data_IF_746010915727
#
_entry.id   IF_746010915727
#
_cell.length_a   1.000
_cell.length_b   1.000
_cell.length_c   1.000
_cell.angle_alpha   90.00
_cell.angle_beta   90.00
_cell.angle_gamma   90.00
#
_symmetry.space_group_name_H-M   'P 1'
#
loop_
_entity.id
_entity.type
_entity.pdbx_description
1 polymer ?
#
# COMPACT_ATOMS: atom_id res chain seq x y z
N UNK A 1 -0.75 -40.95 -20.46
CA UNK A 1 -0.30 -40.85 -19.45
C UNK A 1 -0.57 -39.80 -18.33
N UNK A 2 -0.59 -39.14 -17.46
CA UNK A 2 -0.64 -38.01 -16.48
C UNK A 2 0.36 -37.65 -15.93
N UNK A 3 1.14 -36.73 -16.28
CA UNK A 3 2.41 -36.52 -15.58
C UNK A 3 2.66 -36.18 -13.74
N UNK A 4 3.17 -36.65 -13.49
CA UNK A 4 3.56 -36.61 -12.14
C UNK A 4 3.19 -35.29 -11.25
N UNK A 5 3.45 -34.44 -11.85
CA UNK A 5 2.97 -32.85 -11.20
C UNK A 5 1.45 -32.60 -11.41
N UNK A 6 0.98 -33.23 -12.39
CA UNK A 6 -0.49 -33.17 -12.92
C UNK A 6 -1.52 -34.20 -11.92
N UNK A 7 -0.80 -35.50 -11.85
CA UNK A 7 -1.78 -36.19 -10.89
C UNK A 7 -1.40 -35.32 -9.31
N UNK A 8 -0.39 -35.13 -9.13
CA UNK A 8 -0.79 -34.12 -7.55
C UNK A 8 -0.94 -33.31 -7.60
N UNK A 9 -1.25 -32.68 -8.91
CA UNK A 9 -2.59 -31.28 -8.60
C UNK A 9 -3.83 -32.16 -8.09
N UNK A 10 -4.44 -32.78 -9.34
CA UNK A 10 -6.03 -33.46 -9.27
C UNK A 10 -5.94 -34.04 -7.62
N UNK A 11 -4.38 -34.99 -7.14
CA UNK A 11 -5.11 -35.08 -5.54
C UNK A 11 -4.85 -34.38 -4.54
N UNK A 12 -3.81 -33.07 -4.77
CA UNK A 12 -4.43 -31.92 -4.00
C UNK A 12 -6.08 -31.10 -3.89
N UNK A 13 -6.26 -31.10 -5.04
CA UNK A 13 -8.02 -30.71 -5.73
C UNK A 13 -9.03 -31.53 -4.71
N UNK A 14 -8.38 -33.21 -5.12
CA UNK A 14 -9.51 -34.39 -4.40
C UNK A 14 -9.50 -33.84 -2.93
N UNK A 15 -8.18 -34.06 -2.17
CA UNK A 15 -7.93 -33.78 -0.84
C UNK A 15 -8.70 -32.56 -0.06
N UNK A 16 -8.65 -31.53 -1.15
CA UNK A 16 -9.11 -30.15 -0.38
C UNK A 16 -10.73 -30.29 -0.54
N UNK A 17 -11.29 -30.71 -1.64
CA UNK A 17 -12.71 -30.96 -1.64
C UNK A 17 -13.34 -32.18 -0.58
N UNK A 18 -12.56 -32.92 -0.32
CA UNK A 18 -12.64 -34.35 0.83
C UNK A 18 -12.45 -33.71 2.14
N UNK A 19 -11.82 -32.78 2.39
CA UNK A 19 -11.61 -31.77 3.74
C UNK A 19 -11.97 -30.48 4.28
N UNK A 20 -12.52 -30.04 3.51
CA UNK A 20 -13.20 -28.70 3.07
C UNK A 20 -14.00 -28.22 4.81
N UNK A 21 -14.24 -29.30 4.86
CA UNK A 21 -15.37 -29.16 6.34
C UNK A 21 -14.54 -28.70 7.31
N UNK A 22 -13.02 -29.31 7.44
CA UNK A 22 -11.98 -28.89 8.63
C UNK A 22 -12.02 -27.61 8.09
N UNK A 23 -11.29 -27.53 6.93
CA UNK A 23 -10.51 -26.34 6.48
C UNK A 23 -11.57 -25.03 7.11
N UNK A 24 -12.64 -25.21 6.92
CA UNK A 24 -13.89 -24.20 7.05
C UNK A 24 -13.86 -24.19 8.68
N UNK A 25 -14.12 -25.14 9.30
CA UNK A 25 -13.77 -25.02 10.88
C UNK A 25 -12.53 -24.45 11.67
N UNK A 26 -11.40 -24.44 10.59
CA UNK A 26 -10.74 -23.38 11.07
C UNK A 26 -10.74 -22.07 11.04
N UNK A 27 -11.18 -21.57 9.76
CA UNK A 27 -11.44 -19.95 9.84
C UNK A 27 -12.68 -19.77 10.28
N UNK A 28 -13.53 -20.32 10.85
CA UNK A 28 -14.63 -20.14 11.85
C UNK A 28 -14.03 -19.59 13.23
N UNK A 29 -13.60 -20.90 13.35
CA UNK A 29 -12.64 -20.52 14.96
C UNK A 29 -11.72 -19.58 14.71
N UNK A 30 -11.33 -19.20 13.86
CA UNK A 30 -10.38 -17.76 13.95
C UNK A 30 -11.36 -16.68 14.06
N UNK A 31 -12.29 -16.88 13.03
CA UNK A 31 -13.38 -15.60 13.35
C UNK A 31 -13.70 -15.29 14.20
N UNK A 32 -14.39 -16.68 15.02
CA UNK A 32 -15.03 -16.62 16.71
C UNK A 32 -13.71 -15.94 17.49
N UNK A 33 -12.43 -16.63 18.09
CA UNK A 33 -11.34 -15.57 18.44
C UNK A 33 -11.47 -14.58 18.41
N UNK A 34 -10.98 -13.34 16.73
CA UNK A 34 -11.44 -12.21 16.76
C UNK A 34 -12.63 -11.73 17.21
N UNK A 35 -14.00 -12.23 17.46
CA UNK A 35 -14.96 -11.43 17.95
C UNK A 35 -14.90 -11.51 19.29
N UNK A 36 -14.09 -11.97 19.83
CA UNK A 36 -14.06 -12.14 21.43
C UNK A 36 -12.89 -11.06 21.85
N UNK A 37 -12.59 -10.53 21.23
CA UNK A 37 -11.40 -9.64 21.02
C UNK A 37 -10.06 -10.38 21.32
N UNK A 38 -9.74 -11.35 20.82
CA UNK A 38 -8.50 -12.50 20.63
C UNK A 38 -7.39 -11.93 19.48
N UNK A 39 -6.36 -12.18 19.51
CA UNK A 39 -5.48 -12.51 18.40
C UNK A 39 -5.81 -13.06 16.78
N UNK A 40 -6.83 -14.53 17.47
CA UNK A 40 -7.22 -15.26 16.25
C UNK A 40 -6.43 -16.66 16.44
N UNK A 41 -6.56 -17.20 15.32
CA UNK A 41 -5.65 -18.28 15.05
C UNK A 41 -4.27 -17.72 14.37
N UNK A 42 -3.06 -18.30 14.47
CA UNK A 42 -1.61 -17.98 13.60
C UNK A 42 -2.06 -17.84 11.99
N UNK A 43 -1.87 -16.98 11.67
CA UNK A 43 -1.87 -16.44 9.98
C UNK A 43 -1.67 -17.64 9.13
N UNK A 44 -0.39 -18.39 9.67
CA UNK A 44 0.02 -19.38 8.46
C UNK A 44 -1.25 -20.58 8.41
N UNK A 45 -1.50 -20.71 9.20
CA UNK A 45 -3.35 -21.79 9.69
C UNK A 45 -3.93 -21.29 8.73
N UNK A 46 -4.55 -19.90 8.68
CA UNK A 46 -5.96 -18.94 8.50
C UNK A 46 -5.24 -19.09 6.59
N UNK A 47 -4.30 -18.58 6.65
CA UNK A 47 -3.92 -19.01 4.89
C UNK A 47 -3.98 -20.32 4.25
N UNK A 48 -2.98 -21.05 4.94
CA UNK A 48 -3.91 -22.50 4.24
C UNK A 48 -4.99 -22.85 4.65
N UNK A 49 -5.89 -22.27 5.66
CA UNK A 49 -7.29 -23.22 5.15
C UNK A 49 -8.17 -21.89 4.17
N UNK A 50 -7.73 -20.71 4.15
CA UNK A 50 -8.02 -20.45 2.67
C UNK A 50 -7.40 -20.57 1.52
N UNK A 51 -6.39 -21.25 1.60
CA UNK A 51 -5.65 -21.91 0.06
C UNK A 51 -6.69 -23.54 -0.48
N UNK A 52 -7.20 -23.83 0.55
CA UNK A 52 -8.08 -25.50 0.71
C UNK A 52 -9.03 -25.16 0.17
N UNK A 53 -9.90 -23.97 1.17
CA UNK A 53 -11.35 -23.83 0.67
C UNK A 53 -11.57 -23.03 -1.04
N UNK A 54 -10.31 -22.27 -1.45
CA UNK A 54 -10.45 -21.76 -2.86
C UNK A 54 -10.34 -22.64 -3.84
N UNK A 55 -9.35 -23.86 -3.34
CA UNK A 55 -8.97 -24.97 -4.27
C UNK A 55 -10.41 -25.96 -4.36
N UNK A 56 -11.03 -25.71 -3.08
CA UNK A 56 -12.20 -26.92 -3.25
C UNK A 56 -13.58 -26.16 -3.50
N UNK A 57 -13.36 -24.77 -4.11
CA UNK A 57 -14.35 -24.09 -4.90
C UNK A 57 -15.45 -23.71 -3.45
N UNK A 58 -14.98 -23.51 -2.52
CA UNK A 58 -15.74 -23.27 -1.47
C UNK A 58 -15.95 -21.59 -0.93
N UNK A 59 -14.97 -20.65 -1.43
CA UNK A 59 -14.61 -19.24 -1.72
C UNK A 59 -13.43 -19.43 -3.00
N UNK A 60 -13.88 -17.95 -3.44
CA UNK A 60 -13.47 -17.45 -4.74
C UNK A 60 -12.40 -16.31 -4.49
N UNK A 61 -10.90 -16.37 -5.26
CA UNK A 61 -9.94 -15.68 -5.57
C UNK A 61 -10.35 -14.03 -5.81
N UNK A 62 -11.61 -13.75 -6.35
CA UNK A 62 -12.15 -12.57 -6.30
C UNK A 62 -12.54 -12.11 -5.11
N UNK A 63 -12.90 -12.76 -3.80
CA UNK A 63 -13.27 -12.53 -2.35
C UNK A 63 -11.67 -11.69 -2.05
N UNK A 64 -10.43 -11.81 -2.44
CA UNK A 64 -9.31 -11.58 -1.98
C UNK A 64 -8.50 -10.26 -2.28
N UNK A 65 -8.10 -9.47 -1.39
CA UNK A 65 -7.08 -8.29 -2.48
C UNK A 65 -5.69 -9.40 -3.11
N UNK A 66 -4.75 -8.57 -3.72
CA UNK A 66 -3.41 -9.04 -4.38
C UNK A 66 -2.87 -9.34 -3.60
N UNK A 67 -2.71 -8.54 -2.32
CA UNK A 67 -1.64 -8.82 -1.04
C UNK A 67 -2.25 -10.22 -0.64
N UNK A 68 -3.36 -10.31 -0.36
CA UNK A 68 -3.88 -11.30 0.35
C UNK A 68 -3.41 -12.62 -0.22
N UNK A 69 -4.11 -12.48 -2.06
CA UNK A 69 -3.59 -13.67 -2.66
C UNK A 69 -2.20 -14.17 -2.82
N UNK A 70 -1.17 -13.24 -2.33
CA UNK A 70 0.28 -13.38 -2.27
C UNK A 70 0.60 -14.24 -1.22
N UNK A 71 0.12 -13.93 -0.17
CA UNK A 71 0.21 -14.30 1.27
C UNK A 71 -0.51 -15.46 1.07
N UNK A 72 -1.78 -15.82 0.97
CA UNK A 72 -2.60 -17.33 0.92
C UNK A 72 -1.83 -18.23 -0.46
N UNK A 73 -0.91 -18.00 -1.31
CA UNK A 73 -0.05 -18.51 -2.23
C UNK A 73 0.82 -19.29 -1.19
N UNK A 74 1.83 -18.43 -0.61
CA UNK A 74 2.75 -18.53 -0.05
C UNK A 74 2.84 -19.84 1.34
N UNK A 75 2.04 -19.56 1.64
CA UNK A 75 0.97 -20.62 3.11
C UNK A 75 1.18 -22.04 2.56
N UNK A 76 0.80 -22.34 1.08
CA UNK A 76 0.09 -23.56 0.70
C UNK A 76 1.12 -24.30 -0.85
N UNK A 77 1.68 -23.30 -1.02
CA UNK A 77 3.07 -23.56 -2.13
C UNK A 77 2.39 -23.72 -3.64
N UNK A 78 2.84 -23.05 -4.38
CA UNK A 78 3.01 -22.59 -5.80
C UNK A 78 3.52 -23.59 -6.82
N UNK A 79 2.76 -23.75 -8.04
CA UNK A 79 3.15 -24.79 -8.93
C UNK A 79 3.86 -23.56 -9.84
N UNK A 80 5.16 -23.66 -10.51
CA UNK A 80 5.96 -22.73 -11.66
C UNK A 80 5.49 -23.37 -12.88
N UNK A 81 4.85 -22.20 -13.57
CA UNK A 81 4.66 -22.46 -14.84
C UNK A 81 5.51 -23.70 -16.27
N UNK A 82 4.86 -24.57 -16.50
CA UNK A 82 4.77 -25.43 -17.63
C UNK A 82 4.19 -25.54 -19.14
N UNK A 83 4.73 -25.51 -20.03
CA UNK A 83 3.65 -25.53 -21.13
C UNK A 83 3.01 -26.87 -20.93
N UNK A 84 3.48 -27.93 -20.47
CA UNK A 84 3.55 -29.63 -19.69
C UNK A 84 3.05 -29.84 -18.18
N UNK A 85 2.68 -29.05 -17.82
CA UNK A 85 2.34 -29.37 -16.47
C UNK A 85 1.19 -30.07 -16.36
N UNK A 86 0.41 -30.36 -17.31
CA UNK A 86 -1.03 -30.40 -17.32
C UNK A 86 -2.11 -29.82 -17.12
N UNK A 87 -3.35 -30.04 -16.18
CA UNK A 87 -4.19 -29.35 -16.27
C UNK A 87 -4.13 -28.12 -15.15
N UNK A 88 -4.63 -27.00 -15.50
CA UNK A 88 -4.46 -25.89 -14.38
C UNK A 88 -5.37 -25.45 -13.47
N UNK A 89 -5.85 -25.51 -12.66
CA UNK A 89 -6.96 -25.48 -12.20
C UNK A 89 -7.56 -24.09 -11.99
N UNK A 90 -8.89 -23.77 -11.89
CA UNK A 90 -9.07 -22.15 -11.73
C UNK A 90 -8.96 -21.73 -10.26
N UNK A 91 -8.47 -20.77 -10.27
CA UNK A 91 -8.38 -19.98 -9.11
C UNK A 91 -6.54 -20.30 -8.13
N UNK A 92 -6.02 -21.51 -8.83
CA UNK A 92 -4.87 -21.56 -8.89
C UNK A 92 -3.87 -21.10 -8.74
N UNK A 93 -3.00 -20.78 -7.99
CA UNK A 93 -1.83 -19.84 -7.66
C UNK A 93 -0.46 -20.52 -8.61
N UNK A 94 0.32 -19.99 -9.59
CA UNK A 94 1.04 -19.90 -10.31
C UNK A 94 2.05 -18.83 -10.64
N UNK A 95 3.30 -19.31 -10.40
CA UNK A 95 4.59 -18.51 -10.89
C UNK A 95 4.54 -18.81 -12.26
N UNK A 96 4.71 -17.32 -12.49
CA UNK A 96 4.68 -17.16 -14.36
C UNK A 96 6.59 -17.31 -14.70
N UNK A 97 6.56 -17.92 -16.06
CA UNK A 97 8.09 -17.35 -16.87
C UNK A 97 8.85 -16.37 -16.11
N UNK A 98 8.14 -15.27 -15.81
CA UNK A 98 8.42 -13.72 -15.72
C UNK A 98 8.88 -13.81 -13.53
N UNK A 99 8.79 -14.77 -13.16
CA UNK A 99 8.78 -15.19 -11.86
C UNK A 99 7.61 -14.23 -10.56
N UNK A 100 6.93 -13.82 -11.55
CA UNK A 100 5.53 -12.89 -10.41
C UNK A 100 4.24 -14.23 -10.48
N UNK A 101 3.81 -13.41 -9.25
CA UNK A 101 2.31 -14.66 -9.30
C UNK A 101 1.30 -14.18 -9.77
N UNK A 102 0.65 -15.35 -10.53
CA UNK A 102 -0.75 -15.05 -11.10
C UNK A 102 -1.69 -16.14 -10.12
N UNK A 103 -2.65 -15.61 -10.77
CA UNK A 103 -4.31 -16.52 -10.95
C UNK A 103 -4.66 -17.18 -11.97
N UNK A 104 -5.12 -18.00 -11.97
CA UNK A 104 -5.98 -19.30 -12.81
C UNK A 104 -6.66 -18.23 -13.19
N UNK A 105 -7.86 -18.00 -13.52
CA UNK A 105 -9.14 -17.59 -13.76
C UNK A 105 -10.38 -18.09 -14.48
N UNK A 106 -9.64 -19.56 -15.47
CA UNK A 106 -10.31 -20.07 -15.72
C UNK A 106 -9.84 -21.51 -16.03
N UNK A 107 -10.32 -22.82 -15.54
CA UNK A 107 -9.48 -24.10 -15.78
C UNK A 107 -8.72 -24.40 -17.39
N UNK A 108 -7.75 -24.74 -17.20
CA UNK A 108 -7.64 -24.91 -18.87
C UNK A 108 -6.28 -26.38 -18.97
N UNK A 109 -5.84 -26.75 -20.27
CA UNK A 109 -4.80 -27.55 -20.06
C UNK A 109 -3.50 -26.83 -20.56
N UNK A 110 -2.04 -26.67 -19.53
CA UNK A 110 -1.14 -26.04 -19.81
C UNK A 110 -0.71 -26.23 -21.53
N UNK A 111 -0.29 -25.36 -22.80
CA UNK A 111 0.76 -25.29 -22.93
C UNK A 111 1.19 -24.16 -23.74
N UNK A 112 2.53 -25.04 -25.18
CA UNK A 112 2.73 -23.60 -25.22
C UNK A 112 2.14 -22.29 -25.58
N UNK A 113 2.73 -21.38 -26.14
CA UNK A 113 1.97 -19.79 -25.84
C UNK A 113 1.23 -19.19 -25.14
N UNK A 114 0.46 -20.32 -24.19
CA UNK A 114 -0.19 -19.82 -23.55
C UNK A 114 0.01 -19.68 -21.72
N UNK A 115 1.34 -19.19 -21.89
CA UNK A 115 2.13 -18.63 -20.32
C UNK A 115 1.25 -17.65 -19.65
N UNK A 116 1.42 -17.32 -18.43
CA UNK A 116 1.23 -16.23 -17.66
C UNK A 116 1.68 -14.72 -18.31
N UNK A 117 1.15 -13.49 -18.59
CA UNK A 117 1.92 -12.63 -18.68
C UNK A 117 1.89 -12.48 -20.19
N UNK A 118 1.60 -13.66 -21.22
CA UNK A 118 1.46 -13.55 -22.70
C UNK A 118 0.27 -13.57 -23.42
N UNK A 119 0.32 -12.81 -24.61
CA UNK A 119 -1.04 -12.49 -25.06
C UNK A 119 -1.90 -14.30 -25.39
N UNK A 120 -1.61 -15.28 -25.21
CA UNK A 120 -2.24 -16.34 -25.28
C UNK A 120 -2.81 -16.31 -23.52
N UNK A 121 -2.27 -16.28 -22.87
CA UNK A 121 -2.93 -16.51 -21.49
C UNK A 121 -3.50 -15.04 -20.63
N UNK A 122 -3.52 -14.21 -21.70
CA UNK A 122 -4.51 -13.09 -20.80
C UNK A 122 -5.36 -13.52 -20.37
N UNK A 123 -6.36 -13.86 -20.78
CA UNK A 123 -7.78 -14.48 -20.37
C UNK A 123 -7.95 -15.83 -19.59
N UNK A 124 -6.99 -16.45 -19.20
CA UNK A 124 -6.45 -17.38 -18.36
C UNK A 124 -5.80 -17.23 -17.21
N UNK A 125 -4.88 -16.20 -17.10
CA UNK A 125 -4.24 -15.49 -15.66
C UNK A 125 -4.45 -14.24 -15.60
N UNK A 126 -4.82 -13.68 -14.53
CA UNK A 126 -4.86 -12.65 -13.33
C UNK A 126 -3.34 -12.34 -12.91
N UNK A 127 -2.51 -11.10 -13.17
CA UNK A 127 -1.26 -11.06 -12.95
C UNK A 127 -1.75 -10.40 -11.18
N UNK A 128 -0.76 -11.14 -10.33
CA UNK A 128 -1.01 -10.45 -9.08
C UNK A 128 0.19 -9.23 -8.38
N UNK A 129 -0.23 -8.44 -8.42
CA UNK A 129 0.80 -6.77 -8.15
C UNK A 129 0.60 -6.38 -6.81
N UNK A 130 1.56 -5.15 -6.46
CA UNK A 130 1.50 -4.34 -5.53
C UNK A 130 1.58 -3.65 -6.26
N UNK A 131 0.85 -2.30 -5.79
CA UNK A 131 0.89 -1.06 -6.29
C UNK A 131 2.16 -0.19 -6.06
N UNK A 132 3.02 0.43 -6.71
CA UNK A 132 4.28 1.41 -6.14
C UNK A 132 3.84 2.06 -5.25
N UNK A 133 4.39 2.20 -3.84
CA UNK A 133 4.29 3.06 -2.45
C UNK A 133 5.18 4.78 -3.04
N UNK A 134 5.99 4.80 -3.85
CA UNK A 134 6.25 5.88 -3.76
C UNK A 134 5.33 7.09 -5.15
N UNK A 135 5.45 8.21 -4.67
CA UNK A 135 4.69 8.95 -5.71
C UNK A 135 5.53 9.22 -7.14
N UNK A 136 4.73 9.65 -8.25
CA UNK A 136 4.99 9.08 -9.35
C UNK A 136 5.97 8.06 -10.01
N UNK A 137 5.83 7.23 -9.54
CA UNK A 137 6.28 5.82 -9.91
C UNK A 137 4.74 4.62 -10.06
N UNK A 138 4.86 4.49 -11.34
CA UNK A 138 3.86 3.68 -12.38
C UNK A 138 4.11 2.63 -12.71
N UNK A 139 3.18 1.33 -12.07
CA UNK A 139 3.09 0.38 -13.23
C UNK A 139 3.42 0.37 -15.01
N UNK A 140 3.18 -0.53 -15.25
CA UNK A 140 2.97 -0.24 -17.22
C UNK A 140 2.18 -1.05 -17.03
N UNK A 141 1.15 -1.24 -18.12
CA UNK A 141 0.25 -2.04 -18.46
C UNK A 141 0.95 -3.37 -18.77
N UNK A 142 0.41 -4.33 -18.62
CA UNK A 142 0.56 -5.97 -18.73
C UNK A 142 -0.48 -6.93 -19.25
N UNK A 143 -0.22 -7.84 -19.92
CA UNK A 143 -1.28 -8.90 -20.52
C UNK A 143 -2.35 -9.39 -18.82
N UNK A 144 -3.51 -9.18 -18.91
CA UNK A 144 -4.55 -10.06 -18.23
C UNK A 144 -4.89 -8.92 -16.86
N UNK A 145 -4.05 -8.55 -16.77
CA UNK A 145 -3.96 -7.54 -15.15
C UNK A 145 -5.51 -6.72 -15.45
N UNK A 146 -6.07 -6.98 -14.22
CA UNK A 146 -7.27 -5.98 -13.78
C UNK A 146 -6.70 -5.01 -13.22
N UNK A 147 -7.11 -3.91 -13.52
CA UNK A 147 -6.53 -2.28 -12.83
C UNK A 147 -7.58 -1.78 -12.42
N UNK A 148 -7.40 -2.13 -10.73
CA UNK A 148 -8.42 -1.15 -9.98
C UNK A 148 -8.52 0.41 -10.34
N UNK A 149 -10.18 0.33 -10.21
CA UNK A 149 -10.18 1.97 -9.96
C UNK A 149 -9.33 3.13 -9.01
N UNK A 150 -9.41 4.59 -10.35
CA UNK A 150 -7.94 5.24 -9.11
C UNK A 150 -6.75 5.13 -9.59
N UNK A 151 -6.14 3.43 -9.99
CA UNK A 151 -5.01 3.04 -9.84
C UNK A 151 -4.37 4.35 -10.99
N UNK A 152 -3.25 3.79 -11.46
CA UNK A 152 -2.55 4.73 -12.82
C UNK A 152 -1.53 3.76 -13.41
N UNK A 153 -1.64 3.41 -15.05
CA UNK A 153 -0.58 2.99 -15.47
C UNK A 153 0.10 3.71 -16.27
N UNK A 154 1.05 2.97 -17.16
CA UNK A 154 1.69 4.17 -17.56
C UNK A 154 1.80 2.92 -19.32
N UNK A 155 1.28 3.48 -20.23
CA UNK A 155 1.11 2.44 -21.48
C UNK A 155 2.59 2.64 -22.60
N UNK A 156 3.15 1.18 -22.37
CA UNK A 156 4.38 1.25 -22.84
C UNK A 156 4.87 1.38 -24.23
N UNK A 157 3.45 1.90 -25.30
CA UNK A 157 3.40 2.73 -26.78
C UNK A 157 3.73 3.63 -26.52
N UNK A 158 2.77 4.14 -26.04
CA UNK A 158 2.72 5.87 -26.34
C UNK A 158 3.90 6.70 -24.89
N UNK A 159 3.74 6.04 -23.67
CA UNK A 159 4.60 6.48 -22.60
C UNK A 159 3.55 7.60 -21.37
N UNK A 160 2.19 7.42 -22.17
CA UNK A 160 1.42 8.08 -21.28
C UNK A 160 0.63 7.24 -20.28
N UNK A 161 0.26 8.27 -19.10
CA UNK A 161 -0.32 7.86 -17.97
C UNK A 161 -2.15 7.87 -18.00
N UNK A 162 -2.68 6.83 -17.64
CA UNK A 162 -4.18 6.42 -17.52
C UNK A 162 -4.71 5.86 -16.45
N UNK A 163 -5.94 6.18 -16.35
CA UNK A 163 -6.62 5.47 -14.82
C UNK A 163 -7.84 4.92 -15.71
N UNK A 164 -8.75 4.12 -14.91
CA UNK A 164 -9.82 3.48 -14.85
C UNK A 164 -10.81 4.65 -14.52
N UNK A 165 -11.68 4.73 -15.50
CA UNK A 165 -13.08 5.75 -14.87
C UNK A 165 -14.36 5.23 -14.38
N UNK A 166 -14.40 3.61 -14.09
CA UNK A 166 -15.08 2.80 -13.87
C UNK A 166 -14.50 2.28 -12.31
N UNK A 167 -16.24 2.45 -11.46
CA UNK A 167 -15.30 2.13 -9.82
C UNK A 167 -15.06 0.69 -9.80
N UNK A 168 -15.59 -0.56 -10.57
CA UNK A 168 -15.08 -1.64 -10.99
C UNK A 168 -13.53 -1.67 -11.22
N UNK A 169 -13.12 -1.04 -12.06
CA UNK A 169 -11.17 -1.14 -12.74
C UNK A 169 -12.04 -1.64 -14.00
N UNK A 170 -10.33 -2.27 -14.42
CA UNK A 170 -10.57 -2.50 -16.07
C UNK A 170 -9.27 -3.91 -16.24
N UNK A 171 -10.52 -5.02 -16.93
CA UNK A 171 -9.36 -6.08 -16.79
C UNK A 171 -9.32 -5.66 -18.58
N UNK A 172 -7.21 -5.54 -18.67
CA UNK A 172 -6.53 -5.32 -19.99
C UNK A 172 -6.31 -6.80 -20.66
N UNK A 173 -7.15 -6.62 -21.54
CA UNK A 173 -6.47 -7.59 -22.36
C UNK A 173 -5.41 -7.34 -23.61
N UNK A 174 -5.28 -6.00 -23.82
CA UNK A 174 -4.09 -5.75 -24.66
C UNK A 174 -3.11 -4.57 -23.41
N UNK A 175 -2.09 -4.76 -24.10
CA UNK A 175 -1.03 -3.58 -23.42
C UNK A 175 -1.25 -2.08 -23.95
N UNK A 176 -2.07 -2.06 -24.74
CA UNK A 176 -2.13 -0.69 -25.53
C UNK A 176 -3.37 -0.40 -25.99
N UNK A 177 -4.34 0.79 -25.68
CA UNK A 177 -5.91 0.70 -25.93
C UNK A 177 -6.52 2.08 -26.34
N UNK A 178 -5.77 2.62 -27.33
CA UNK A 178 -6.20 4.15 -28.24
C UNK A 178 -7.80 4.03 -28.38
N UNK A 179 -8.96 2.83 -28.38
CA UNK A 179 -9.89 2.80 -28.45
C UNK A 179 -10.89 2.45 -27.14
N UNK A 180 -9.87 2.04 -26.17
CA UNK A 180 -10.92 2.13 -24.72
C UNK A 180 -10.73 3.65 -23.59
N UNK A 181 -10.28 4.39 -24.82
CA UNK A 181 -10.43 6.14 -24.17
C UNK A 181 -11.21 7.02 -25.21
N UNK A 182 -12.19 7.24 -24.28
CA UNK A 182 -12.50 7.58 -23.41
C UNK A 182 -13.87 6.90 -22.70
N UNK A 183 -13.28 5.72 -22.97
CA UNK A 183 -15.14 4.60 -22.44
C UNK A 183 -14.67 3.66 -21.37
N UNK A 184 -13.54 3.52 -21.12
CA UNK A 184 -13.07 2.59 -19.74
C UNK A 184 -11.71 3.13 -19.07
N UNK A 185 -10.87 4.11 -19.72
CA UNK A 185 -9.68 5.10 -19.34
C UNK A 185 -9.34 6.26 -19.52
N UNK A 186 -8.94 7.13 -18.91
CA UNK A 186 -9.20 8.57 -19.61
C UNK A 186 -7.64 8.52 -18.80
N UNK A 187 -6.99 9.89 -19.90
CA UNK A 187 -5.56 10.53 -19.56
C UNK A 187 -5.43 11.05 -18.12
N UNK A 188 -4.21 10.36 -17.12
CA UNK A 188 -4.53 10.69 -16.18
C UNK A 188 -2.98 12.26 -16.00
N UNK A 189 -3.63 13.25 -15.67
CA UNK A 189 -3.18 14.21 -15.29
C UNK A 189 -2.18 14.27 -13.78
N UNK A 190 -0.83 14.02 -13.73
CA UNK A 190 -0.67 14.32 -12.08
C UNK A 190 -1.35 15.64 -11.49
N UNK A 191 -1.81 15.64 -10.40
CA UNK A 191 -2.06 16.84 -9.79
C UNK A 191 -1.03 17.65 -9.64
N UNK A 192 -0.96 19.43 -9.84
CA UNK A 192 0.21 20.16 -9.45
C UNK A 192 0.73 19.61 -7.98
N UNK A 193 2.28 19.90 -7.53
CA UNK A 193 2.68 20.11 -5.86
C UNK A 193 1.65 21.15 -5.35
N UNK A 194 1.04 20.75 -4.27
CA UNK A 194 0.47 21.77 -3.55
C UNK A 194 1.68 23.18 -3.18
N UNK A 195 1.25 24.29 -3.77
CA UNK A 195 2.38 25.77 -3.33
C UNK A 195 3.05 24.81 -1.84
N UNK A 196 4.25 25.53 -2.13
CA UNK A 196 5.15 25.37 -0.71
C UNK A 196 4.47 25.86 0.38
N UNK A 197 3.98 25.59 1.88
CA UNK A 197 3.63 26.72 3.02
C UNK A 197 4.65 27.76 2.87
N UNK A 198 4.12 29.05 2.59
CA UNK A 198 4.51 30.51 2.90
C UNK A 198 5.71 29.67 4.06
N UNK A 199 6.57 30.70 3.74
CA UNK A 199 7.93 30.80 4.88
C UNK A 199 7.62 31.26 6.21
N UNK A 200 7.56 30.32 7.35
CA UNK A 200 7.52 31.11 8.64
C UNK A 200 7.70 32.44 8.53
N UNK A 201 7.04 33.39 9.42
CA UNK A 201 8.03 34.64 9.29
C UNK A 201 9.06 34.36 10.37
N UNK A 202 10.14 34.70 10.00
CA UNK A 202 11.62 34.63 10.66
C UNK A 202 11.20 34.94 12.26
N UNK A 203 12.24 34.15 12.75
CA UNK A 203 11.77 34.46 14.43
C UNK A 203 12.59 36.00 14.43
N UNK A 204 11.19 36.98 14.93
CA UNK A 204 11.37 38.44 15.29
C UNK A 204 12.63 38.60 16.27
N UNK A 205 13.70 39.56 15.76
CA UNK A 205 15.02 39.73 16.71
C UNK A 205 14.33 40.28 17.72
N UNK A 206 14.88 39.10 18.97
CA UNK A 206 14.94 39.20 20.47
C UNK A 206 15.13 40.44 20.58
N UNK A 207 14.63 41.35 20.95
CA UNK A 207 15.25 43.10 21.31
C UNK A 207 16.32 43.13 22.55
N UNK A 208 17.50 43.62 22.11
CA UNK A 208 18.72 43.58 23.27
C UNK A 208 17.91 44.92 24.47
N UNK A 209 18.04 44.07 25.35
CA UNK A 209 17.90 45.53 26.85
C UNK A 209 18.58 46.82 26.85
N UNK A 210 19.91 46.64 26.18
CA UNK A 210 20.22 47.88 26.04
C UNK A 210 19.93 48.99 25.35
N UNK A 211 19.23 48.35 24.31
CA UNK A 211 19.10 49.15 23.13
C UNK A 211 17.18 49.25 23.32
N UNK A 212 16.68 48.87 24.29
CA UNK A 212 15.33 49.39 24.34
C UNK A 212 15.37 51.15 25.41
N UNK A 213 14.61 51.32 24.75
CA UNK A 213 13.74 53.05 25.31
C UNK A 213 13.73 52.70 26.75
N UNK A 214 13.76 53.78 27.47
CA UNK A 214 13.61 53.85 29.19
C UNK A 214 12.25 53.68 29.31
N UNK A 215 11.38 53.15 30.14
CA UNK A 215 10.19 52.67 30.13
C UNK A 215 9.33 51.74 29.26
N UNK A 216 10.42 51.00 28.20
CA UNK A 216 9.75 50.03 27.22
C UNK A 216 9.07 49.08 27.99
N UNK A 217 7.77 48.59 27.92
CA UNK A 217 6.63 47.91 28.56
C UNK A 217 6.78 46.34 28.11
N UNK A 218 7.04 45.75 28.45
CA UNK A 218 7.40 43.81 28.58
C UNK A 218 6.22 43.30 28.96
N UNK A 219 5.04 42.34 28.48
CA UNK A 219 4.36 41.55 28.53
C UNK A 219 4.68 40.00 29.07
N UNK A 220 3.69 39.22 29.36
CA UNK A 220 4.47 37.76 29.85
C UNK A 220 4.46 37.10 28.52
N UNK A 221 5.55 36.50 28.50
CA UNK A 221 6.03 35.53 27.02
C UNK A 221 6.82 36.22 26.36
N UNK A 222 7.14 37.61 26.32
CA UNK A 222 8.33 38.18 25.39
C UNK A 222 9.55 38.05 25.48
N UNK A 223 10.53 37.98 24.52
CA UNK A 223 11.73 37.48 24.77
C UNK A 223 12.46 38.88 24.76
N UNK A 224 13.45 38.87 25.53
CA UNK A 224 14.62 39.53 25.48
C UNK A 224 16.63 39.58 25.62
N UNK A 225 17.42 39.84 24.82
CA UNK A 225 18.75 39.41 25.49
C UNK A 225 19.39 40.47 26.38
N UNK A 226 20.26 40.20 27.32
CA UNK A 226 20.94 41.08 27.48
C UNK A 226 22.24 40.47 27.73
N UNK A 227 23.32 41.13 27.58
CA UNK A 227 24.92 40.32 27.68
C UNK A 227 25.14 38.92 27.18
N UNK A 228 24.15 38.71 25.55
CA UNK A 228 24.39 37.89 24.73
C UNK A 228 23.21 36.61 25.61
N UNK A 229 22.60 36.42 26.41
CA UNK A 229 21.69 35.73 27.11
C UNK A 229 20.42 36.19 26.87
N UNK A 230 19.33 35.05 26.28
CA UNK A 230 18.18 35.25 26.34
C UNK A 230 17.25 35.17 27.61
N UNK A 231 16.66 36.16 27.80
CA UNK A 231 15.48 35.93 28.62
C UNK A 231 13.70 35.75 28.58
N UNK A 232 12.79 35.08 28.94
CA UNK A 232 11.71 34.82 28.52
C UNK A 232 10.94 35.40 30.13
N UNK A 233 9.95 36.37 29.58
CA UNK A 233 9.13 37.67 30.70
C UNK A 233 8.26 36.87 31.63
N UNK A 234 8.11 36.68 32.97
CA UNK A 234 7.29 35.97 33.84
C UNK A 234 6.29 36.15 33.97
N UNK A 235 6.23 37.85 33.82
CA UNK A 235 5.19 39.00 35.39
C UNK A 235 5.52 40.17 33.86
N UNK A 236 4.37 40.77 33.37
CA UNK A 236 4.09 42.35 32.72
C UNK A 236 5.31 42.89 33.78
N UNK A 237 6.14 43.98 33.06
CA UNK A 237 6.87 45.00 33.72
C UNK A 237 7.53 46.25 33.06
N UNK A 238 7.68 47.44 33.51
CA UNK A 238 8.44 48.27 32.68
C UNK A 238 9.60 48.52 32.98
N UNK A 239 10.65 48.33 31.87
CA UNK A 239 12.00 48.83 31.88
C UNK A 239 12.46 49.74 32.75
N UNK A 240 13.28 49.32 34.09
CA UNK A 240 14.27 49.97 34.99
C UNK A 240 15.72 50.06 34.54
N UNK A 241 16.71 50.78 34.65
CA UNK A 241 17.97 50.54 34.33
C UNK A 241 18.84 49.56 35.87
N UNK A 242 17.80 49.64 36.89
CA UNK A 242 18.61 49.04 38.05
C UNK A 242 17.87 47.24 37.87
N UNK A 243 17.04 47.06 37.06
CA UNK A 243 15.80 45.76 36.92
C UNK A 243 16.54 44.79 35.77
N UNK A 244 17.60 45.09 35.36
CA UNK A 244 17.92 44.32 34.09
C UNK A 244 18.80 42.75 34.55
N UNK A 245 18.58 42.13 34.18
CA UNK A 245 19.33 40.48 34.29
C UNK A 245 20.80 40.72 34.89
N UNK A 246 21.28 40.10 36.26
CA UNK A 246 20.45 39.02 37.07
C UNK A 246 19.08 39.84 38.22
N UNK A 247 18.75 40.86 38.03
CA UNK A 247 18.39 41.42 39.60
C UNK A 247 17.18 41.06 39.77
N UNK A 248 16.44 40.50 38.54
CA UNK A 248 14.61 39.98 38.77
C UNK A 248 14.77 38.26 38.03
N UNK A 249 15.72 37.82 38.13
CA UNK A 249 15.55 36.70 37.70
C UNK A 249 14.77 35.26 38.65
N UNK A 250 14.12 34.51 38.05
CA UNK A 250 13.30 33.46 37.98
C UNK A 250 12.17 34.75 38.66
N UNK A 251 11.81 35.18 39.22
CA UNK A 251 10.81 35.88 39.44
C UNK A 251 9.98 37.03 38.21
N UNK A 252 10.96 37.72 37.41
CA UNK A 252 10.17 38.73 36.27
C UNK A 252 10.80 38.51 35.01
N UNK A 253 11.66 37.34 34.95
CA UNK A 253 12.07 36.80 33.34
C UNK A 253 12.82 35.59 34.35
N UNK A 254 12.87 34.94 33.28
CA UNK A 254 13.94 33.40 33.47
C UNK A 254 14.91 33.52 32.38
N UNK A 255 16.87 33.35 32.56
CA UNK A 255 17.15 32.65 31.08
C UNK A 255 16.41 31.93 30.24
N UNK A 256 16.54 31.70 29.35
CA UNK A 256 16.01 30.75 28.46
C UNK A 256 17.75 30.12 28.13
N UNK A 257 17.34 28.70 28.65
CA UNK A 257 18.35 27.87 28.50
C UNK A 257 18.37 26.66 27.74
N UNK A 258 18.99 26.72 26.20
CA UNK A 258 18.87 25.68 24.89
C UNK A 258 19.40 24.18 26.40
#
# INVERSE_FOLDING_TARGET
>A
MRSLDEARAYQKQEKSADTYELWAAILATHDALVELGGPGLPELHVNRARANLIRAGQLESGDYTDADLKTIAASDGTRIWSATMGTIFKDEPIVGPDSELYICTTQHQAQADWAPGTEGGRTLFRPLRSEPEERGVYLDFIWGEHVPYGAVRRDPVDQQLYTPIKEAGVTLYEPHYPHLVPSEYKLYEEPEPEPEPEPEPEPEDTPDWDELEANHTFQVGDHFTHDGTEYEVLRVFTKQDNWAPPALLNDYYKAVTE
#
